data_IF_431670538494
#
_entry.id   IF_431670538494
#
_cell.length_a   1.000
_cell.length_b   1.000
_cell.length_c   1.000
_cell.angle_alpha   90.00
_cell.angle_beta   90.00
_cell.angle_gamma   90.00
#
_symmetry.space_group_name_H-M   'P 1'
#
loop_
_entity.id
_entity.type
_entity.pdbx_description
1 polymer ?
#
# COMPACT_ATOMS: atom_id res chain seq x y z
N UNK A 1 7.86 12.75 9.88
CA UNK A 1 8.32 12.88 8.69
C UNK A 1 7.30 13.69 7.44
N UNK A 2 6.75 12.57 7.08
CA UNK A 2 5.66 13.12 5.93
C UNK A 2 4.65 14.14 6.50
N UNK A 3 4.17 13.42 7.31
CA UNK A 3 2.94 14.00 7.83
C UNK A 3 3.20 15.76 8.39
N UNK A 4 4.48 15.54 8.76
CA UNK A 4 5.00 16.84 9.58
C UNK A 4 4.76 17.72 8.54
N UNK A 5 5.66 17.25 6.99
CA UNK A 5 6.35 17.99 6.13
C UNK A 5 4.95 18.89 5.76
N UNK A 6 3.57 18.00 5.50
CA UNK A 6 2.25 18.17 4.91
C UNK A 6 2.14 19.65 5.73
N UNK A 7 1.87 19.06 6.83
CA UNK A 7 1.60 19.64 8.16
C UNK A 7 1.76 21.35 7.91
N UNK A 8 3.11 21.43 7.95
CA UNK A 8 4.28 22.78 7.93
C UNK A 8 3.55 23.50 6.70
N UNK A 9 3.02 23.14 5.57
CA UNK A 9 2.78 23.49 4.25
C UNK A 9 1.73 24.04 4.07
N UNK A 10 0.18 23.09 4.58
CA UNK A 10 -0.70 22.94 4.41
C UNK A 10 -1.57 23.61 5.78
N UNK A 11 -1.21 23.71 6.53
CA UNK A 11 -1.62 23.50 7.93
C UNK A 11 -2.15 22.50 8.66
N UNK A 12 -1.41 22.48 10.06
CA UNK A 12 -2.10 20.95 10.72
C UNK A 12 -3.47 20.92 10.69
N UNK A 13 -3.95 19.71 10.51
CA UNK A 13 -5.09 18.60 10.25
C UNK A 13 -5.04 17.65 11.02
N UNK A 14 -6.71 17.66 11.83
CA UNK A 14 -6.72 16.12 12.37
C UNK A 14 -6.39 14.53 11.34
N UNK A 15 -6.14 13.79 11.92
CA UNK A 15 -6.23 12.77 10.71
C UNK A 15 -7.19 12.00 11.26
N UNK A 16 -8.36 12.01 10.21
CA UNK A 16 -9.65 11.22 10.34
C UNK A 16 -10.12 9.80 9.34
N UNK A 17 -8.94 9.21 9.20
CA UNK A 17 -8.82 8.15 8.63
C UNK A 17 -7.42 7.76 8.23
N UNK A 18 -7.33 6.33 8.00
CA UNK A 18 -5.92 6.00 7.65
C UNK A 18 -6.65 4.39 5.97
N UNK A 19 -5.78 4.78 5.49
CA UNK A 19 -6.07 3.75 4.66
C UNK A 19 -5.36 2.55 4.05
N UNK A 20 -5.10 1.24 4.43
CA UNK A 20 -3.75 0.81 3.62
C UNK A 20 -4.19 0.12 2.30
N UNK A 21 -3.75 0.37 1.70
CA UNK A 21 -3.79 0.22 0.10
C UNK A 21 -3.74 -1.53 0.10
N UNK A 22 -2.15 -2.21 0.73
CA UNK A 22 -2.40 -3.63 0.45
C UNK A 22 -1.36 -3.97 2.10
N UNK A 23 -1.04 -5.11 1.22
CA UNK A 23 -0.61 -5.79 3.10
C UNK A 23 1.01 -5.72 2.93
N UNK A 24 2.05 -5.40 2.08
CA UNK A 24 2.98 -5.04 2.29
C UNK A 24 3.82 -4.00 3.15
N UNK A 25 4.97 -3.72 4.50
CA UNK A 25 4.95 -3.43 5.20
C UNK A 25 5.38 -2.21 5.23
N UNK A 26 6.00 -1.78 3.60
CA UNK A 26 6.14 -0.09 3.89
C UNK A 26 5.22 0.85 3.48
N UNK A 27 3.63 0.03 2.76
CA UNK A 27 2.55 0.61 3.06
C UNK A 27 1.89 0.86 4.27
N UNK A 28 1.96 0.21 5.73
CA UNK A 28 1.06 0.37 6.20
C UNK A 28 2.03 0.45 7.22
N UNK A 29 3.64 -0.13 7.79
CA UNK A 29 4.53 -0.14 8.53
C UNK A 29 4.95 1.24 9.65
N UNK A 30 4.45 2.42 8.65
CA UNK A 30 4.56 3.91 9.38
C UNK A 30 3.29 4.04 10.18
N UNK A 31 2.10 3.50 10.18
CA UNK A 31 1.02 3.71 10.96
C UNK A 31 0.97 3.99 12.31
N UNK A 32 1.80 3.63 12.89
CA UNK A 32 1.90 4.91 14.21
C UNK A 32 2.66 5.83 14.40
N UNK A 33 3.38 6.46 13.71
CA UNK A 33 3.67 7.91 13.25
C UNK A 33 2.78 8.78 12.58
N UNK A 34 0.81 7.91 12.75
CA UNK A 34 -0.12 8.72 11.70
C UNK A 34 -0.70 9.21 12.66
N UNK A 35 -1.18 7.63 13.36
CA UNK A 35 -2.17 8.12 14.17
C UNK A 35 -2.30 7.40 15.46
N UNK A 36 -2.98 7.43 16.69
CA UNK A 36 -2.75 7.20 18.01
C UNK A 36 -3.75 5.93 17.82
N UNK A 37 -3.40 4.68 18.61
CA UNK A 37 -3.93 3.40 18.20
C UNK A 37 -5.04 3.43 19.31
N UNK A 38 -5.12 4.45 20.43
CA UNK A 38 -6.47 4.54 21.24
C UNK A 38 -7.30 4.90 20.35
N UNK A 39 -7.35 5.94 19.21
CA UNK A 39 -8.12 6.87 18.01
C UNK A 39 -9.02 5.98 17.29
N UNK A 40 -7.94 5.02 16.75
CA UNK A 40 -8.58 3.49 16.27
C UNK A 40 -9.37 2.78 17.18
N UNK A 41 -8.75 2.17 18.05
CA UNK A 41 -9.66 1.15 19.00
C UNK A 41 -10.79 1.98 19.64
N UNK A 42 -11.03 3.37 19.95
CA UNK A 42 -12.38 4.00 20.05
C UNK A 42 -13.17 3.88 19.15
N UNK A 43 -12.60 3.90 18.10
CA UNK A 43 -14.07 3.98 16.80
C UNK A 43 -13.47 5.60 16.32
N UNK A 44 -12.90 6.57 16.57
CA UNK A 44 -12.75 7.90 16.30
C UNK A 44 -12.12 7.90 14.77
N UNK A 45 -10.78 7.25 14.46
CA UNK A 45 -10.55 6.91 13.52
C UNK A 45 -10.43 5.70 12.64
N UNK A 46 -11.29 5.68 11.41
CA UNK A 46 -11.43 4.04 10.92
C UNK A 46 -9.67 4.07 10.28
N UNK A 47 -9.59 2.37 9.86
CA UNK A 47 -8.33 2.39 9.81
C UNK A 47 -9.21 0.94 8.51
N UNK A 48 -9.31 1.62 7.29
CA UNK A 48 -9.10 0.96 6.48
C UNK A 48 -8.43 -0.26 5.24
N UNK A 49 -9.21 -0.95 5.07
CA UNK A 49 -8.35 -2.12 4.83
C UNK A 49 -9.10 -3.18 3.53
N UNK A 50 -8.14 -3.99 2.89
CA UNK A 50 -9.29 -4.76 1.83
C UNK A 50 -9.14 -5.74 2.77
N UNK A 51 -10.37 -6.77 2.54
CA UNK A 51 -10.54 -8.06 3.20
C UNK A 51 -9.06 -8.74 3.66
N UNK A 52 -9.17 -9.68 4.40
CA UNK A 52 -7.94 -10.30 4.66
C UNK A 52 -6.62 -9.77 4.96
N UNK A 53 -6.30 -8.61 5.25
CA UNK A 53 -5.29 -7.52 4.88
C UNK A 53 -4.03 -8.26 6.02
N UNK A 54 -5.01 -8.46 7.76
CA UNK A 54 -4.44 -8.92 8.78
C UNK A 54 -3.63 -9.79 8.41
N UNK A 55 -4.83 -11.04 7.84
CA UNK A 55 -4.01 -12.11 7.87
C UNK A 55 -2.12 -12.30 6.61
N UNK A 56 -2.24 -11.81 5.86
CA UNK A 56 -1.80 -11.56 4.82
C UNK A 56 -0.15 -10.75 4.96
N UNK A 57 -0.62 -9.75 6.35
CA UNK A 57 0.70 -8.73 6.52
C UNK A 57 1.10 -9.29 7.44
N UNK A 58 0.37 -10.37 8.35
CA UNK A 58 0.94 -11.12 9.44
C UNK A 58 1.99 -12.36 8.47
N UNK A 59 1.36 -13.14 7.74
CA UNK A 59 1.89 -13.98 7.14
C UNK A 59 3.51 -14.08 6.52
N UNK A 60 3.19 -12.66 5.70
CA UNK A 60 4.49 -12.29 5.14
C UNK A 60 5.53 -11.53 5.73
N UNK A 61 5.13 -10.54 7.24
CA UNK A 61 6.00 -10.04 8.03
C UNK A 61 6.54 -10.92 9.42
N UNK A 62 4.95 -11.57 9.48
CA UNK A 62 5.80 -12.18 11.15
C UNK A 62 6.03 -14.08 10.74
N UNK A 63 5.48 -14.14 9.78
CA UNK A 63 5.71 -16.11 10.04
C UNK A 63 6.68 -15.89 9.24
N UNK A 64 6.69 -15.51 7.74
CA UNK A 64 8.28 -15.48 7.08
C UNK A 64 9.11 -14.49 7.26
N UNK A 65 8.98 -13.54 7.90
CA UNK A 65 9.50 -12.28 8.25
C UNK A 65 11.01 -12.77 8.20
N UNK A 66 11.95 -13.73 8.82
CA UNK A 66 12.86 -13.76 9.04
C UNK A 66 13.62 -14.37 7.94
N UNK A 67 12.98 -15.27 6.73
CA UNK A 67 13.38 -15.89 5.71
C UNK A 67 13.55 -14.77 4.68
N UNK A 68 12.52 -13.89 4.20
CA UNK A 68 12.18 -12.81 3.63
C UNK A 68 13.33 -12.05 3.83
N UNK A 69 13.17 -11.56 5.27
CA UNK A 69 14.42 -10.08 5.27
C UNK A 69 15.81 -11.33 5.25
N UNK A 70 16.37 -12.26 5.40
CA UNK A 70 17.61 -12.11 4.95
C UNK A 70 17.62 -12.37 3.28
N UNK A 71 16.52 -12.57 2.77
CA UNK A 71 16.45 -12.92 0.98
C UNK A 71 16.29 -11.03 0.67
N UNK A 72 15.72 -10.41 1.44
CA UNK A 72 15.69 -9.10 0.94
C UNK A 72 17.38 -8.32 0.63
N UNK A 73 18.45 -9.23 1.13
CA UNK A 73 19.90 -8.41 0.88
C UNK A 73 19.77 -8.76 -0.63
N UNK A 74 19.82 -9.94 -0.92
CA UNK A 74 20.28 -10.02 -2.28
C UNK A 74 19.16 -9.41 -3.12
N UNK A 75 17.60 -9.29 -3.04
CA UNK A 75 17.19 -8.24 -3.64
C UNK A 75 17.53 -7.35 -4.23
N UNK A 76 18.15 -6.57 -3.05
CA UNK A 76 17.86 -5.27 -3.30
C UNK A 76 19.64 -5.13 -3.25
N UNK A 77 20.49 -5.98 -2.90
CA UNK A 77 21.90 -5.82 -3.25
C UNK A 77 22.38 -4.68 -1.94
N UNK A 78 21.69 -4.50 -0.76
CA UNK A 78 22.11 -4.06 0.23
C UNK A 78 23.23 -4.17 0.48
N UNK A 79 23.78 -5.22 0.69
CA UNK A 79 25.13 -5.55 1.22
C UNK A 79 26.16 -5.36 0.10
N UNK A 80 26.11 -4.25 -0.98
CA UNK A 80 27.11 -4.18 -1.52
C UNK A 80 27.03 -2.43 -1.48
N UNK A 81 28.63 -2.44 -1.89
CA UNK A 81 29.06 -0.53 -1.60
C UNK A 81 28.30 0.11 -2.70
N UNK A 82 28.11 1.39 -2.37
CA UNK A 82 27.43 2.43 -3.13
C UNK A 82 28.18 2.75 -4.42
N UNK A 83 28.32 2.47 -5.60
CA UNK A 83 29.18 2.36 -6.89
C UNK A 83 28.46 2.33 -8.04
N UNK A 84 29.12 2.61 -9.38
CA UNK A 84 28.35 2.19 -10.52
C UNK A 84 28.74 0.77 -10.71
N UNK A 85 29.18 0.19 -10.02
CA UNK A 85 29.68 -1.20 -10.56
C UNK A 85 29.14 -2.04 -9.17
N UNK A 86 28.20 -1.57 -7.86
CA UNK A 86 27.82 -2.17 -6.57
C UNK A 86 26.48 -1.76 -6.59
N UNK A 87 25.71 -1.09 -5.18
CA UNK A 87 24.41 -0.65 -5.43
C UNK A 87 24.06 0.28 -5.55
N UNK A 88 23.44 0.83 -6.90
CA UNK A 88 22.76 1.70 -7.54
C UNK A 88 21.73 2.62 -6.81
N UNK A 89 20.92 1.43 -6.81
CA UNK A 89 19.25 2.10 -6.40
C UNK A 89 18.40 0.49 -6.61
N UNK A 90 17.51 0.53 -5.99
CA UNK A 90 16.59 -0.64 -5.40
C UNK A 90 15.20 -0.34 -6.72
N UNK A 91 15.00 0.38 -7.58
CA UNK A 91 14.14 0.24 -8.51
C UNK A 91 12.70 1.02 -8.02
N UNK A 92 12.76 1.03 -6.54
CA UNK A 92 11.64 1.40 -6.38
C UNK A 92 12.02 3.14 -5.60
N UNK A 93 13.39 3.47 -5.84
CA UNK A 93 14.50 4.13 -4.65
C UNK A 93 15.87 4.09 -4.40
N UNK A 94 16.25 5.39 -3.92
CA UNK A 94 17.91 5.18 -4.04
C UNK A 94 17.63 4.03 -2.61
N UNK A 95 16.70 4.01 -1.47
CA UNK A 95 16.90 3.71 -0.14
C UNK A 95 15.65 3.64 0.36
N UNK A 96 15.60 2.30 0.70
CA UNK A 96 14.34 2.38 2.11
C UNK A 96 14.27 3.15 2.93
N UNK A 97 13.76 4.09 3.36
CA UNK A 97 12.99 4.44 5.00
C UNK A 97 13.41 3.39 6.32
N UNK A 98 14.16 3.86 6.84
CA UNK A 98 14.60 3.54 8.66
C UNK A 98 13.42 3.61 9.38
N UNK A 99 13.19 3.03 10.17
CA UNK A 99 12.52 3.12 11.64
C UNK A 99 12.04 2.24 12.17
N UNK A 100 10.91 2.62 13.14
CA UNK A 100 10.21 1.40 13.84
C UNK A 100 9.24 1.00 12.91
N UNK A 101 9.02 -0.24 12.78
CA UNK A 101 7.70 -1.10 11.91
C UNK A 101 7.08 -0.84 13.28
N UNK A 102 5.56 -0.88 12.72
CA UNK A 102 4.54 -1.14 13.72
C UNK A 102 2.86 -1.54 12.62
N UNK A 103 1.91 -2.42 13.35
CA UNK A 103 1.11 -2.59 12.73
C UNK A 103 -0.58 -2.23 13.47
N UNK A 104 -1.46 -1.36 12.84
CA UNK A 104 -2.35 -1.62 13.44
C UNK A 104 -3.52 -2.07 13.10
N UNK A 105 -4.25 -3.21 13.81
CA UNK A 105 -5.39 -3.91 13.00
C UNK A 105 -5.88 -3.04 12.13
N UNK A 106 -7.00 -3.15 10.94
CA UNK A 106 -7.74 -1.80 10.40
C UNK A 106 -9.13 -2.82 11.28
N UNK A 107 -9.90 -1.57 12.17
CA UNK A 107 -10.98 -1.88 11.86
C UNK A 107 -12.63 -1.38 10.74
N UNK A 108 -12.07 -1.38 9.93
CA UNK A 108 -12.96 -1.22 8.27
C UNK A 108 -12.53 -2.13 7.53
N UNK A 109 -13.57 -3.06 7.05
CA UNK A 109 -12.53 -3.93 5.93
C UNK A 109 -13.49 -3.61 4.79
N UNK A 110 -13.08 -3.76 3.77
CA UNK A 110 -13.45 -3.19 2.18
C UNK A 110 -13.80 -4.92 1.88
N UNK A 111 -14.63 -5.64 1.66
CA UNK A 111 -14.93 -7.29 1.12
C UNK A 111 -15.94 -7.40 0.08
N UNK A 112 -16.40 -6.25 -0.86
CA UNK A 112 -17.00 -6.29 -2.36
C UNK A 112 -15.96 -5.99 -3.07
N UNK A 113 -16.44 -6.92 -4.22
CA UNK A 113 -15.57 -6.30 -5.46
C UNK A 113 -15.25 -4.55 -5.74
N UNK A 114 -16.07 -4.19 -5.20
CA UNK A 114 -16.94 -1.97 -5.21
C UNK A 114 -16.93 -2.17 -4.06
N UNK A 115 -16.59 -1.30 -3.40
CA UNK A 115 -17.37 -0.87 -2.21
C UNK A 115 -17.21 0.93 -2.26
N UNK A 116 -18.33 2.02 -1.36
CA UNK A 116 -18.08 3.09 -1.37
C UNK A 116 -18.28 3.47 -0.26
N UNK A 117 -17.04 3.80 0.35
CA UNK A 117 -17.26 4.54 1.68
C UNK A 117 -16.98 6.43 1.78
N UNK A 118 -18.02 7.01 2.65
CA UNK A 118 -17.57 8.71 2.27
C UNK A 118 -16.79 9.04 4.03
N UNK A 119 -15.79 9.46 4.12
CA UNK A 119 -15.09 9.83 5.16
C UNK A 119 -14.74 11.61 4.98
N UNK A 120 -15.18 12.18 6.25
CA UNK A 120 -15.53 13.74 6.21
C UNK A 120 -15.38 14.52 5.09
N UNK A 121 -16.57 13.61 4.38
CA UNK A 121 -17.34 14.25 3.17
C UNK A 121 -16.39 14.36 1.58
N UNK A 122 -15.52 13.41 2.11
CA UNK A 122 -14.50 12.86 0.68
C UNK A 122 -15.08 11.26 0.22
N UNK A 123 -15.74 11.30 -0.52
CA UNK A 123 -15.98 10.15 -0.91
C UNK A 123 -14.96 9.05 -1.93
N UNK A 124 -15.24 7.89 -1.47
CA UNK A 124 -14.09 6.49 -1.87
C UNK A 124 -14.75 5.60 -2.07
N UNK A 125 -14.58 5.18 -3.70
CA UNK A 125 -14.61 4.15 -4.49
C UNK A 125 -13.31 3.27 -4.49
N UNK A 126 -13.50 1.75 -3.66
CA UNK A 126 -12.71 1.12 -3.50
C UNK A 126 -12.60 -0.22 -4.61
N UNK A 127 -11.78 -0.55 -5.27
CA UNK A 127 -12.09 -1.78 -5.90
C UNK A 127 -11.16 -2.69 -5.37
N UNK A 128 -11.50 -3.78 -4.84
CA UNK A 128 -10.59 -4.77 -4.12
C UNK A 128 -10.21 -5.41 -5.82
N UNK A 129 -8.63 -5.80 -5.41
CA UNK A 129 -7.59 -6.22 -6.53
C UNK A 129 -6.73 -7.38 -6.03
N UNK A 130 -7.07 -8.68 -5.43
CA UNK A 130 -6.61 -9.71 -4.79
C UNK A 130 -5.70 -10.28 -6.36
N UNK A 131 -4.53 -10.81 -5.03
CA UNK A 131 -3.52 -11.42 -5.47
C UNK A 131 -3.28 -11.10 -7.39
N UNK A 132 -3.25 -9.69 -7.36
CA UNK A 132 -2.34 -8.79 -7.93
C UNK A 132 -0.61 -8.51 -7.77
N UNK A 133 -0.42 -7.42 -7.36
CA UNK A 133 0.74 -7.08 -6.44
C UNK A 133 1.75 -7.51 -5.02
N UNK A 134 0.15 -7.52 -4.43
CA UNK A 134 0.33 -8.54 -3.25
C UNK A 134 -0.95 -9.11 -3.00
N UNK A 135 -1.40 -10.23 -2.13
CA UNK A 135 -2.06 -11.05 -2.00
C UNK A 135 -3.56 -10.22 -1.96
N UNK A 136 -3.56 -9.18 -1.42
CA UNK A 136 -4.59 -8.28 -0.91
C UNK A 136 -4.54 -6.70 -1.17
N UNK A 137 -4.94 -6.56 -2.01
CA UNK A 137 -4.71 -5.29 -2.54
C UNK A 137 -6.06 -4.00 -3.16
N UNK A 138 -6.27 -2.86 -3.07
CA UNK A 138 -6.93 -2.26 -3.49
C UNK A 138 -6.81 -0.95 -4.73
N UNK A 139 -7.34 -0.16 -5.14
CA UNK A 139 -7.65 0.87 -6.16
C UNK A 139 -8.55 1.69 -5.09
N UNK A 140 -8.13 2.98 -5.45
CA UNK A 140 -9.17 3.55 -5.11
C UNK A 140 -9.45 5.11 -5.53
N UNK A 141 -10.68 5.03 -6.17
CA UNK A 141 -11.30 6.20 -6.73
C UNK A 141 -11.75 7.31 -5.80
N UNK A 142 -11.20 8.66 -6.50
CA UNK A 142 -11.89 9.62 -5.59
C UNK A 142 -12.73 10.60 -6.68
N UNK A 143 -14.11 10.37 -6.92
CA UNK A 143 -14.56 11.40 -7.91
C UNK A 143 -14.55 12.77 -7.63
N UNK A 144 -14.77 13.24 -7.02
CA UNK A 144 -14.81 14.60 -6.26
C UNK A 144 -13.65 15.30 -7.28
N UNK A 145 -12.12 14.85 -7.22
CA UNK A 145 -11.21 15.26 -7.23
C UNK A 145 -10.32 14.57 -8.47
N UNK A 146 -11.45 13.82 -9.30
CA UNK A 146 -11.33 12.89 -10.69
C UNK A 146 -9.81 12.23 -10.33
N UNK A 147 -9.81 11.54 -9.11
CA UNK A 147 -7.93 10.43 -9.02
C UNK A 147 -8.18 9.48 -8.71
N UNK A 148 -7.65 8.84 -9.72
CA UNK A 148 -7.25 7.51 -9.32
C UNK A 148 -5.88 6.84 -8.78
N UNK A 149 -6.05 6.43 -7.77
CA UNK A 149 -5.06 5.95 -6.75
C UNK A 149 -4.65 4.50 -6.74
N UNK A 150 -3.91 4.57 -7.58
CA UNK A 150 -4.10 2.45 -7.81
C UNK A 150 -2.59 1.67 -7.05
N UNK A 151 -2.79 2.58 -5.68
CA UNK A 151 -1.64 1.51 -5.09
C UNK A 151 -0.55 1.07 -5.91
N UNK A 152 0.14 -0.05 -5.77
CA UNK A 152 0.80 -0.27 -6.65
C UNK A 152 0.80 -1.25 -7.86
N UNK A 153 -0.46 -1.39 -8.55
CA UNK A 153 -1.30 -2.29 -8.83
C UNK A 153 -0.85 -1.89 -10.28
N UNK A 154 -0.33 -0.18 -10.72
CA UNK A 154 0.04 0.14 -11.62
C UNK A 154 1.01 1.24 -11.65
N UNK A 155 2.40 0.87 -12.47
CA UNK A 155 3.61 1.17 -11.86
C UNK A 155 3.72 1.74 -12.98
N UNK A 156 5.14 2.41 -13.27
CA UNK A 156 5.82 3.09 -14.70
C UNK A 156 6.20 2.45 -15.68
N UNK A 157 6.90 1.45 -14.68
CA UNK A 157 7.49 0.61 -15.26
C UNK A 157 6.95 -1.07 -15.45
N UNK A 158 7.36 -2.44 -15.93
CA UNK A 158 7.23 -3.90 -15.74
C UNK A 158 7.44 -4.28 -14.25
N UNK A 159 6.53 -4.56 -13.22
CA UNK A 159 6.83 -5.17 -12.46
C UNK A 159 7.04 -6.96 -12.23
N UNK A 160 7.70 -7.03 -11.64
CA UNK A 160 7.82 -8.56 -11.33
C UNK A 160 6.82 -9.51 -11.20
N UNK A 161 6.33 -10.53 -11.71
CA UNK A 161 5.62 -11.44 -10.92
C UNK A 161 6.01 -12.32 -9.62
N UNK A 162 7.03 -12.05 -9.31
CA UNK A 162 7.48 -12.99 -8.24
C UNK A 162 9.02 -12.40 -7.97
N UNK A 163 9.19 -12.63 -6.24
CA UNK A 163 10.37 -11.35 -5.95
C UNK A 163 11.31 -12.54 -5.26
N UNK A 164 12.51 -12.02 -5.46
CA UNK A 164 13.47 -12.99 -4.68
C UNK A 164 13.49 -13.04 -2.99
N UNK A 165 12.48 -12.11 -2.54
CA UNK A 165 12.71 -12.41 -1.22
C UNK A 165 11.82 -13.73 -0.48
N UNK A 166 10.84 -13.79 -2.06
CA UNK A 166 9.73 -15.20 -1.78
C UNK A 166 8.68 -14.92 -1.22
N UNK A 167 8.14 -13.62 -1.86
CA UNK A 167 6.64 -13.70 -1.53
C UNK A 167 5.75 -14.55 -2.47
N UNK A 168 4.68 -14.72 -2.26
CA UNK A 168 3.73 -15.76 -3.05
C UNK A 168 4.14 -15.65 -4.27
N UNK A 169 4.15 -16.17 -5.49
CA UNK A 169 3.72 -15.79 -6.98
C UNK A 169 2.76 -15.23 -7.34
N UNK A 170 2.66 -13.75 -7.79
CA UNK A 170 1.39 -12.99 -8.62
C UNK A 170 0.94 -13.64 -9.44
N UNK A 171 -0.57 -13.47 -9.48
CA UNK A 171 -1.15 -13.97 -10.60
C UNK A 171 -1.26 -12.89 -11.94
N UNK A 172 -0.61 -12.91 -12.72
CA UNK A 172 -0.15 -12.10 -14.08
C UNK A 172 -1.56 -11.81 -14.55
N UNK A 173 -2.07 -12.89 -15.17
CA UNK A 173 -3.71 -13.13 -15.76
C UNK A 173 -4.68 -11.91 -14.72
N UNK A 174 -4.77 -12.14 -13.41
CA UNK A 174 -5.72 -11.15 -12.52
C UNK A 174 -5.31 -10.11 -12.36
N UNK A 175 -4.13 -9.72 -12.41
CA UNK A 175 -3.39 -8.76 -11.88
C UNK A 175 -3.78 -7.46 -13.54
N UNK A 176 -3.82 -8.25 -14.50
CA UNK A 176 -4.08 -7.64 -15.68
C UNK A 176 -5.58 -7.49 -16.16
N UNK A 177 -6.35 -8.17 -15.61
CA UNK A 177 -7.75 -7.99 -15.44
C UNK A 177 -8.50 -7.13 -14.47
N UNK A 178 -7.72 -6.70 -13.10
CA UNK A 178 -8.25 -6.01 -12.35
C UNK A 178 -7.22 -4.33 -13.34
N UNK A 179 -6.75 -4.14 -13.43
CA UNK A 179 -5.77 -2.81 -14.55
C UNK A 179 -7.14 -2.89 -15.34
N UNK A 180 -7.56 -3.81 -16.22
CA UNK A 180 -8.80 -2.93 -17.38
C UNK A 180 -9.71 -2.89 -16.79
N UNK A 181 -10.12 -3.44 -15.56
CA UNK A 181 -11.66 -3.28 -15.18
C UNK A 181 -11.48 -1.65 -14.24
N UNK A 182 -10.20 -1.50 -13.41
CA UNK A 182 -10.24 -0.10 -13.39
C UNK A 182 -9.78 0.73 -14.56
N UNK A 183 -9.25 0.22 -15.45
CA UNK A 183 -9.25 1.30 -16.94
C UNK A 183 -10.86 2.02 -17.38
N UNK A 184 -11.61 0.33 -17.55
CA UNK A 184 -13.05 0.79 -18.12
C UNK A 184 -13.85 1.51 -16.95
N UNK A 185 -13.73 1.49 -16.15
CA UNK A 185 -14.85 2.06 -14.73
C UNK A 185 -14.23 3.46 -14.68
N UNK A 186 -12.93 3.56 -14.16
CA UNK A 186 -12.67 4.91 -13.82
C UNK A 186 -11.79 5.58 -14.59
N UNK A 187 -11.16 5.08 -15.82
CA UNK A 187 -9.76 5.92 -16.27
C UNK A 187 -10.47 6.80 -17.17
N UNK A 188 -11.82 6.79 -18.00
CA UNK A 188 -12.17 7.92 -18.98
C UNK A 188 -12.21 8.91 -17.97
N UNK A 189 -12.94 8.96 -16.84
CA UNK A 189 -13.23 10.32 -15.72
C UNK A 189 -11.83 10.81 -14.93
N UNK A 190 -11.08 9.99 -14.65
CA UNK A 190 -9.97 9.88 -14.16
C UNK A 190 -8.53 11.26 -14.95
N UNK A 191 -8.27 12.28 -14.06
CA UNK A 191 -7.11 13.19 -14.67
C UNK A 191 -6.45 13.11 -14.00
N UNK A 192 -6.09 12.66 -12.75
CA UNK A 192 -4.71 12.24 -12.28
C UNK A 192 -4.77 10.38 -11.55
N UNK A 193 -3.53 9.78 -11.89
CA UNK A 193 -3.22 9.04 -11.25
C UNK A 193 -1.69 8.73 -10.82
#
# INVERSE_FOLDING_TARGET
>A
AALEFINAKLGKRPVVGVVYSHSHVDHFGGVRGVVDEADVASGKVPVIAPEHFLREAIAENVFAGNAMSRRTQWQYAVLLQRSPFGHVDQAIGKNVANGNTGLIAPNRLVSKDFEEITLDGVKMVFQNAPDTEAPVEMNTWFPQFKALWTSEIVTGTIHNVYTLRGAQVRNALNWSKEINEALYKFGQDAEVM
#
